data_IF_762424044779
#
_entry.id   IF_762424044779
#
_cell.length_a   1.000
_cell.length_b   1.000
_cell.length_c   1.000
_cell.angle_alpha   90.00
_cell.angle_beta   90.00
_cell.angle_gamma   90.00
#
_symmetry.space_group_name_H-M   'P 1'
#
loop_
_entity.id
_entity.type
_entity.pdbx_description
1 polymer ?
#
# COMPACT_ATOMS: atom_id res chain seq x y z
N UNK A 1 15.88 0.32 37.24
CA UNK A 1 15.25 0.77 36.38
C UNK A 1 13.80 -0.61 35.76
N UNK A 2 13.26 -0.78 36.41
CA UNK A 2 11.93 -1.32 36.16
C UNK A 2 11.34 -1.23 34.99
N UNK A 3 11.44 -1.77 33.82
CA UNK A 3 10.67 -1.89 32.69
C UNK A 3 9.05 -2.82 33.13
N UNK A 4 8.48 -2.15 32.50
CA UNK A 4 7.14 -2.60 32.44
C UNK A 4 6.91 -3.06 31.21
N UNK A 5 6.44 -4.19 31.14
CA UNK A 5 6.37 -4.86 29.57
C UNK A 5 4.60 -5.06 29.76
N UNK A 6 3.98 -4.75 28.85
CA UNK A 6 2.39 -5.42 28.49
C UNK A 6 2.61 -5.96 27.32
N UNK A 7 1.27 -6.66 27.02
CA UNK A 7 0.68 -7.59 25.79
C UNK A 7 -0.46 -6.88 25.30
N UNK A 8 -0.46 -7.25 23.70
CA UNK A 8 -1.60 -7.33 23.20
C UNK A 8 -2.40 -7.97 21.88
N UNK A 9 -3.05 -8.50 21.27
CA UNK A 9 -3.76 -9.10 20.63
C UNK A 9 -4.08 -8.46 19.25
N UNK A 10 -3.80 -7.31 19.57
CA UNK A 10 -3.94 -6.32 18.15
C UNK A 10 -2.74 -6.04 17.28
N UNK A 11 -3.03 -6.26 16.53
CA UNK A 11 -1.66 -6.47 14.98
C UNK A 11 -1.15 -5.26 15.30
N UNK A 12 -0.30 -4.72 15.24
CA UNK A 12 1.05 -3.49 15.45
C UNK A 12 1.60 -3.95 14.17
N UNK A 13 1.69 -2.19 13.28
CA UNK A 13 2.56 -1.83 12.28
C UNK A 13 3.88 -1.28 13.08
N UNK A 14 5.08 -0.92 12.84
CA UNK A 14 6.50 -0.36 12.42
C UNK A 14 5.76 0.65 11.83
N UNK A 15 5.42 1.13 10.99
CA UNK A 15 5.06 2.18 10.29
C UNK A 15 4.05 3.28 10.41
N UNK A 16 4.05 4.12 11.97
CA UNK A 16 3.07 4.72 12.43
C UNK A 16 2.78 6.23 11.52
N UNK A 17 3.64 6.33 10.82
CA UNK A 17 3.24 6.87 9.60
C UNK A 17 2.44 7.46 9.13
N UNK A 18 1.83 6.11 8.70
CA UNK A 18 1.58 5.33 7.26
C UNK A 18 -0.40 6.18 7.25
N UNK A 19 -0.84 6.22 9.07
CA UNK A 19 -2.21 6.86 9.25
C UNK A 19 -1.83 8.20 9.03
N UNK A 20 -1.09 8.69 8.84
CA UNK A 20 -1.00 10.41 8.40
C UNK A 20 -0.86 10.17 7.08
N UNK A 21 -0.21 9.61 6.13
CA UNK A 21 -0.47 9.49 4.68
C UNK A 21 -1.50 9.53 3.90
N UNK A 22 -2.28 8.18 4.63
CA UNK A 22 -4.05 7.97 4.30
C UNK A 22 -5.26 9.39 5.00
N UNK A 23 -4.71 9.79 6.50
CA UNK A 23 -5.63 10.77 6.11
C UNK A 23 -5.39 12.52 5.47
N UNK A 24 -3.94 12.19 4.92
CA UNK A 24 -3.70 13.25 3.94
C UNK A 24 -4.33 12.99 2.47
N UNK A 25 -4.10 11.36 2.07
CA UNK A 25 -4.93 11.16 0.95
C UNK A 25 -6.39 11.52 0.38
N UNK A 26 -6.89 11.46 2.09
CA UNK A 26 -8.77 11.59 2.37
C UNK A 26 -8.94 12.97 1.74
N UNK A 27 -8.36 13.98 2.79
CA UNK A 27 -8.01 14.86 2.67
C UNK A 27 -8.12 15.70 0.83
N UNK A 28 -6.93 14.99 0.45
CA UNK A 28 -7.31 15.46 -1.10
C UNK A 28 -8.30 14.81 -2.09
N UNK A 29 -8.89 14.37 -1.61
CA UNK A 29 -9.83 13.16 -2.42
C UNK A 29 -9.31 12.42 -3.58
N UNK A 30 -8.30 11.57 -3.36
CA UNK A 30 -7.26 11.21 -3.82
C UNK A 30 -8.14 10.10 -4.38
N UNK A 31 -8.99 9.00 -4.14
CA UNK A 31 -9.73 7.99 -5.22
C UNK A 31 -10.54 8.59 -5.55
N UNK A 32 -11.14 9.77 -5.46
CA UNK A 32 -11.47 10.78 -7.00
C UNK A 32 -10.80 11.00 -8.30
N UNK A 33 -9.80 11.67 -7.82
CA UNK A 33 -8.47 11.77 -8.65
C UNK A 33 -8.12 10.62 -9.26
N UNK A 34 -8.00 9.42 -8.85
CA UNK A 34 -7.29 7.65 -9.55
C UNK A 34 -8.90 7.83 -10.17
N UNK A 35 -9.80 7.68 -9.61
CA UNK A 35 -11.00 7.05 -10.78
C UNK A 35 -11.26 8.34 -12.03
N UNK A 36 -10.78 9.57 -11.85
CA UNK A 36 -10.55 10.29 -13.18
C UNK A 36 -9.76 10.12 -13.91
N UNK A 37 -8.89 9.11 -13.65
CA UNK A 37 -7.02 9.29 -14.30
C UNK A 37 -7.83 7.76 -15.66
N UNK A 38 -7.34 7.83 -17.05
CA UNK A 38 -7.39 6.71 -17.37
C UNK A 38 -6.27 6.01 -17.50
N UNK A 39 -6.43 4.99 -16.03
CA UNK A 39 -5.36 4.11 -15.32
C UNK A 39 -5.25 2.72 -16.54
N UNK A 40 -3.89 2.33 -16.92
CA UNK A 40 -3.73 0.79 -17.45
C UNK A 40 -4.81 -0.34 -17.08
N UNK A 41 -5.84 -0.59 -17.72
CA UNK A 41 -6.60 -1.78 -17.12
C UNK A 41 -5.58 -3.26 -17.14
N UNK A 42 -6.01 -4.06 -16.06
CA UNK A 42 -5.28 -5.72 -16.02
C UNK A 42 -5.72 -6.27 -17.04
N UNK A 43 -5.09 -6.79 -17.84
CA UNK A 43 -5.84 -7.78 -18.71
C UNK A 43 -5.58 -9.26 -18.13
N UNK A 44 -5.33 -9.74 -17.03
CA UNK A 44 -5.70 -10.86 -16.11
C UNK A 44 -6.53 -10.80 -14.93
N UNK A 45 -7.21 -11.95 -15.06
CA UNK A 45 -8.25 -12.43 -14.35
C UNK A 45 -7.96 -12.35 -12.52
N UNK A 46 -6.08 -12.80 -12.19
CA UNK A 46 -5.59 -12.19 -10.97
C UNK A 46 -5.04 -11.04 -10.82
N UNK A 47 -5.30 -10.36 -11.60
CA UNK A 47 -4.50 -8.85 -11.64
C UNK A 47 -5.27 -8.26 -10.52
N UNK A 48 -4.47 -7.11 -10.12
CA UNK A 48 -4.89 -5.68 -8.80
C UNK A 48 -5.75 -4.99 -9.38
N UNK A 49 -6.50 -4.31 -8.76
CA UNK A 49 -7.19 -2.80 -9.70
C UNK A 49 -5.67 -1.81 -9.68
N UNK A 50 -6.04 -1.00 -11.00
CA UNK A 50 -4.63 -0.09 -10.77
C UNK A 50 -4.68 0.91 -9.47
N UNK A 51 -5.88 1.45 -9.28
CA UNK A 51 -6.07 2.11 -7.31
C UNK A 51 -4.94 1.50 -6.40
N UNK A 52 -5.68 0.12 -6.53
CA UNK A 52 -4.78 -0.53 -5.17
C UNK A 52 -3.30 -0.49 -5.66
N UNK A 53 -3.07 -0.43 -6.63
CA UNK A 53 -1.42 -0.47 -6.59
C UNK A 53 -0.86 0.37 -6.46
N UNK A 54 -1.49 1.48 -7.18
CA UNK A 54 -1.09 3.01 -6.91
C UNK A 54 -0.69 3.44 -4.87
N UNK A 55 -2.08 3.06 -4.94
CA UNK A 55 -2.14 3.44 -3.18
C UNK A 55 -1.03 2.31 -2.14
N UNK A 56 -1.19 1.05 -2.57
CA UNK A 56 0.13 0.28 -2.27
C UNK A 56 1.52 0.80 -2.57
N UNK A 57 1.50 1.39 -3.72
CA UNK A 57 2.82 1.74 -3.80
C UNK A 57 3.51 2.65 -2.97
N UNK A 58 2.66 4.63 -3.42
CA UNK A 58 3.07 5.56 -2.50
C UNK A 58 3.37 4.79 -0.80
N UNK A 59 2.17 4.24 -0.01
CA UNK A 59 2.63 3.51 0.91
C UNK A 59 3.91 3.20 1.17
N UNK A 60 4.58 1.92 0.30
CA UNK A 60 5.51 1.99 0.11
C UNK A 60 6.98 2.83 0.22
N UNK A 61 6.30 3.37 -0.44
CA UNK A 61 7.10 4.99 -0.66
C UNK A 61 8.06 4.97 0.24
N UNK A 62 6.26 5.59 0.71
CA UNK A 62 6.24 6.52 1.86
C UNK A 62 7.04 5.68 3.34
N UNK A 63 6.68 4.52 3.58
CA UNK A 63 8.02 3.39 4.27
C UNK A 63 9.03 3.50 3.91
N UNK A 64 9.58 4.46 3.07
CA UNK A 64 11.39 3.95 2.55
C UNK A 64 11.76 3.01 1.44
N UNK A 65 10.53 2.77 0.69
CA UNK A 65 10.67 1.36 -0.23
C UNK A 65 11.88 2.61 -1.48
N UNK A 66 12.44 1.87 -1.96
CA UNK A 66 13.57 2.64 -3.18
C UNK A 66 14.12 1.76 -4.43
N UNK A 67 12.87 0.78 -3.79
CA UNK A 67 13.54 -0.83 -4.76
C UNK A 67 11.73 -1.26 -5.00
N UNK A 68 11.53 -1.65 -6.26
CA UNK A 68 10.48 -2.61 -6.63
C UNK A 68 10.40 -3.98 -5.00
N UNK A 69 11.39 -4.47 -4.92
CA UNK A 69 11.83 -5.39 -4.27
C UNK A 69 11.18 -5.20 -2.87
N UNK A 70 11.32 -3.85 -2.15
CA UNK A 70 10.97 -3.71 -0.87
C UNK A 70 9.75 -3.01 -0.39
N UNK A 71 9.21 -2.94 -1.59
CA UNK A 71 7.68 -3.23 -1.69
C UNK A 71 7.11 -4.81 -1.00
N UNK A 72 7.97 -5.49 -0.81
CA UNK A 72 7.50 -6.89 -0.72
C UNK A 72 7.31 -7.06 1.50
N UNK A 73 8.24 -5.89 1.76
CA UNK A 73 8.19 -5.80 3.41
C UNK A 73 7.17 -5.32 3.81
N UNK A 74 6.38 -3.96 3.00
CA UNK A 74 5.12 -3.76 3.30
C UNK A 74 3.78 -4.46 2.85
N UNK A 75 4.06 -5.59 1.65
CA UNK A 75 3.19 -6.47 1.44
C UNK A 75 2.89 -7.34 2.49
N UNK A 76 4.12 -7.84 3.22
CA UNK A 76 3.95 -8.54 4.71
C UNK A 76 2.97 -8.41 5.74
N UNK A 77 2.92 -6.59 6.14
CA UNK A 77 1.92 -5.72 6.71
C UNK A 77 0.67 -5.91 7.05
N UNK A 78 0.03 -6.95 7.98
CA UNK A 78 -1.40 -7.29 7.86
C UNK A 78 -2.33 -5.88 8.10
N UNK A 79 -1.90 -5.01 9.37
CA UNK A 79 -2.41 -3.70 9.46
C UNK A 79 -2.52 -3.09 8.05
N UNK A 80 -1.31 -2.53 7.24
CA UNK A 80 -1.28 -2.20 6.16
C UNK A 80 -2.44 -2.56 4.95
N UNK A 81 -2.51 -3.66 5.30
CA UNK A 81 -3.46 -4.40 4.59
C UNK A 81 -4.53 -4.07 4.82
N UNK A 82 -5.51 -4.17 6.08
CA UNK A 82 -6.52 -4.05 6.36
C UNK A 82 -6.82 -2.41 6.48
N UNK A 83 -5.91 -1.89 6.83
CA UNK A 83 -6.33 -0.34 6.57
C UNK A 83 -6.40 0.16 5.54
N UNK A 84 -6.12 -0.20 4.26
CA UNK A 84 -6.42 -0.18 2.86
C UNK A 84 -7.81 -1.25 2.44
N UNK A 85 -8.24 -1.79 2.92
CA UNK A 85 -9.43 -2.28 2.97
C UNK A 85 -9.08 -3.61 1.69
N UNK A 86 -8.17 -4.09 1.47
CA UNK A 86 -7.37 -4.85 0.43
C UNK A 86 -7.68 -6.31 0.89
N UNK A 87 -8.11 -6.39 0.30
CA UNK A 87 -8.42 -8.64 0.08
C UNK A 87 -6.86 -8.89 0.37
N UNK A 88 -6.00 -8.56 -0.71
CA UNK A 88 -4.67 -9.37 -0.35
C UNK A 88 -3.56 -8.12 -1.10
N UNK A 89 -2.38 -7.92 -0.45
CA UNK A 89 -1.52 -7.38 -1.28
C UNK A 89 -0.51 -7.46 -2.43
N UNK A 90 -0.63 -6.33 -3.14
CA UNK A 90 0.18 -7.17 -4.12
C UNK A 90 1.80 -7.17 -4.05
N UNK A 91 2.30 -8.08 -5.08
CA UNK A 91 3.57 -8.43 -5.25
C UNK A 91 4.67 -7.49 -5.94
N UNK A 92 5.61 -7.12 -5.93
CA UNK A 92 6.74 -6.29 -6.69
C UNK A 92 6.59 -6.78 -8.16
N UNK A 93 6.41 -7.80 -8.40
CA UNK A 93 6.02 -8.15 -10.38
C UNK A 93 4.85 -7.72 -10.73
N UNK A 94 3.78 -7.46 -9.68
CA UNK A 94 2.51 -6.66 -10.41
C UNK A 94 2.73 -5.38 -10.40
N UNK A 95 3.54 -4.62 -9.43
CA UNK A 95 4.17 -2.83 -9.85
C UNK A 95 4.65 -2.62 -10.79
N UNK A 96 5.97 -3.87 -11.33
CA UNK A 96 6.99 -4.02 -11.96
C UNK A 96 6.28 -3.76 -13.62
N UNK A 97 4.77 -4.48 -13.65
CA UNK A 97 4.05 -5.03 -15.20
C UNK A 97 3.32 -3.42 -15.56
N UNK A 98 2.53 -3.17 -14.13
CA UNK A 98 1.80 -1.82 -14.41
C UNK A 98 2.71 -0.68 -14.54
N UNK A 99 3.87 -0.76 -13.96
CA UNK A 99 4.61 0.45 -14.63
C UNK A 99 5.19 0.27 -15.74
N UNK A 100 5.87 -0.73 -16.21
CA UNK A 100 6.21 -1.24 -17.68
C UNK A 100 4.97 -0.76 -18.68
N UNK A 101 3.57 -1.16 -18.52
CA UNK A 101 2.53 -0.78 -19.52
C UNK A 101 2.20 0.56 -19.56
N UNK A 102 2.65 1.35 -18.56
CA UNK A 102 1.84 2.76 -18.30
C UNK A 102 2.90 4.09 -19.04
N UNK A 103 3.80 2.75 -20.25
CA UNK A 103 4.64 3.78 -20.88
C UNK A 103 4.21 4.10 -22.07
#
# INVERSE_FOLDING_TARGET
MDLKIDFTDKEISPWSGVYLLKKMLDRMEFDEILSALNLPETGSNRGYHPHQLIKQFITSVWCGANKFEHTEVTRQDEVIRQFWGFDKMAGHKSFQRFFQNSI
#
